data_IF_381158399799
#
_entry.id   IF_381158399799
#
_cell.length_a   1.000
_cell.length_b   1.000
_cell.length_c   1.000
_cell.angle_alpha   90.00
_cell.angle_beta   90.00
_cell.angle_gamma   90.00
#
_symmetry.space_group_name_H-M   'P 1'
#
loop_
_entity.id
_entity.type
_entity.pdbx_description
1 polymer ?
#
# COMPACT_ATOMS: atom_id res chain seq x y z
N UNK A 1 -12.07 -23.41 22.69
CA UNK A 1 -10.79 -22.21 22.68
C UNK A 1 -11.05 -21.49 21.01
N UNK A 2 -11.53 -20.69 20.53
CA UNK A 2 -12.25 -20.71 19.00
C UNK A 2 -11.25 -20.39 18.40
N UNK A 3 -11.35 -21.21 17.08
CA UNK A 3 -10.33 -21.02 15.89
C UNK A 3 -10.35 -20.00 15.39
N UNK A 4 -9.77 -18.43 15.83
CA UNK A 4 -9.95 -17.39 15.60
C UNK A 4 -8.81 -17.10 14.27
N UNK A 5 -9.22 -16.28 13.12
CA UNK A 5 -8.71 -16.22 11.87
C UNK A 5 -7.47 -15.24 11.99
N UNK A 6 -6.40 -15.14 10.83
CA UNK A 6 -5.30 -14.39 11.02
C UNK A 6 -5.80 -13.15 11.30
N UNK A 7 -6.92 -12.85 10.01
CA UNK A 7 -7.68 -11.24 10.15
C UNK A 7 -7.74 -11.24 11.34
N UNK A 8 -9.00 -11.75 11.80
CA UNK A 8 -9.69 -11.03 13.18
C UNK A 8 -8.11 -10.68 14.31
N UNK A 9 -7.32 -11.56 14.32
CA UNK A 9 -6.04 -10.97 15.03
C UNK A 9 -5.21 -9.78 14.65
N UNK A 10 -5.07 -9.76 13.38
CA UNK A 10 -4.46 -8.50 12.62
C UNK A 10 -5.40 -7.32 12.91
N UNK A 11 -6.73 -7.14 12.59
CA UNK A 11 -7.82 -6.59 13.04
C UNK A 11 -7.77 -6.54 14.70
N UNK A 12 -7.84 -6.65 15.78
CA UNK A 12 -7.99 -6.63 16.93
C UNK A 12 -6.40 -6.10 17.09
N UNK A 13 -5.54 -6.40 17.14
CA UNK A 13 -4.03 -6.04 17.35
C UNK A 13 -4.27 -4.22 16.69
N UNK A 14 -4.54 -4.30 15.79
CA UNK A 14 -4.69 -3.20 14.70
C UNK A 14 -5.96 -1.82 15.51
N UNK A 15 -7.04 -2.18 15.90
CA UNK A 15 -7.66 -1.08 16.65
C UNK A 15 -7.18 -0.83 18.06
N UNK A 16 -6.53 -1.84 18.70
CA UNK A 16 -6.12 -1.60 20.15
C UNK A 16 -4.81 -0.51 20.01
N UNK A 17 -3.78 -0.72 19.13
CA UNK A 17 -2.59 0.53 18.95
C UNK A 17 -3.34 1.61 18.23
N UNK A 18 -4.14 1.45 17.61
CA UNK A 18 -4.74 2.77 17.34
C UNK A 18 -6.15 3.40 18.24
N UNK A 19 -6.45 2.47 19.29
CA UNK A 19 -6.79 3.26 20.63
C UNK A 19 -5.74 4.33 21.47
N UNK A 20 -4.56 3.85 21.49
CA UNK A 20 -3.32 4.41 21.82
C UNK A 20 -2.77 5.51 21.42
N UNK A 21 -2.93 5.25 20.35
CA UNK A 21 -1.92 6.01 19.11
C UNK A 21 -3.04 6.48 18.00
N UNK A 22 -2.85 7.94 17.54
CA UNK A 22 -3.34 8.17 16.53
C UNK A 22 -1.95 8.37 14.92
N UNK A 23 -1.71 7.40 14.46
CA UNK A 23 -0.53 7.48 13.67
C UNK A 23 -1.31 7.98 12.15
N UNK A 24 -0.62 8.87 11.71
CA UNK A 24 -0.75 9.38 10.42
C UNK A 24 -0.07 8.06 9.26
N UNK A 25 0.72 7.42 9.82
CA UNK A 25 1.29 6.37 8.93
C UNK A 25 1.90 4.91 10.00
N UNK A 26 1.93 4.19 9.41
CA UNK A 26 2.55 2.78 9.57
C UNK A 26 3.55 2.25 8.71
N UNK A 27 4.73 1.68 9.09
CA UNK A 27 5.69 0.93 8.91
C UNK A 27 5.66 -0.70 9.28
N UNK A 28 4.54 -1.65 8.26
CA UNK A 28 4.72 -2.82 8.95
C UNK A 28 5.77 -3.83 8.51
N UNK A 29 6.46 -4.16 9.13
CA UNK A 29 7.88 -5.02 8.88
C UNK A 29 7.26 -6.79 9.54
N UNK A 30 7.31 -6.96 8.05
CA UNK A 30 6.28 -8.39 8.00
C UNK A 30 8.09 -9.89 8.44
N UNK A 31 7.85 -10.82 8.93
CA UNK A 31 8.77 -11.92 9.07
C UNK A 31 9.08 -12.34 7.63
N UNK A 32 8.14 -12.69 6.84
CA UNK A 32 8.51 -13.28 6.06
C UNK A 32 7.20 -12.51 4.51
N UNK A 33 7.04 -12.76 3.12
CA UNK A 33 6.15 -12.79 2.38
C UNK A 33 5.22 -13.70 2.48
N UNK A 34 4.15 -13.33 3.37
CA UNK A 34 3.09 -14.65 3.06
C UNK A 34 1.84 -13.47 2.56
N UNK A 35 0.66 -13.80 1.66
CA UNK A 35 -0.45 -13.10 1.28
C UNK A 35 -1.24 -13.58 2.41
N UNK A 36 -1.29 -14.04 3.03
CA UNK A 36 -2.84 -14.68 4.31
C UNK A 36 -2.07 -13.71 5.96
N UNK A 37 -0.79 -13.06 5.91
CA UNK A 37 -0.57 -12.02 6.77
C UNK A 37 -0.84 -11.24 6.01
N UNK A 38 -0.36 -10.17 4.91
CA UNK A 38 -0.07 -9.39 3.95
C UNK A 38 -1.39 -8.67 3.67
N UNK A 39 -2.27 -9.81 3.21
CA UNK A 39 -3.86 -9.12 2.50
C UNK A 39 -5.00 -8.54 3.59
N UNK A 40 -5.09 -9.09 4.39
CA UNK A 40 -6.35 -8.52 5.50
C UNK A 40 -5.63 -7.42 5.99
N UNK A 41 -4.47 -6.97 6.28
CA UNK A 41 -3.79 -6.38 7.42
C UNK A 41 -3.44 -5.17 5.98
N UNK A 42 -3.44 -5.16 5.06
CA UNK A 42 -3.25 -3.90 3.98
C UNK A 42 -4.66 -3.68 3.53
N UNK A 43 -5.60 -4.41 3.32
CA UNK A 43 -6.97 -4.31 3.15
C UNK A 43 -7.61 -3.67 3.97
N UNK A 44 -7.34 -3.93 5.61
CA UNK A 44 -8.42 -3.30 6.71
C UNK A 44 -7.44 -2.09 6.95
N UNK A 45 -6.39 -1.90 6.97
CA UNK A 45 -5.62 -0.28 6.87
C UNK A 45 -6.27 0.53 5.47
N UNK A 46 -6.22 0.30 4.40
CA UNK A 46 -7.07 0.99 3.22
C UNK A 46 -8.31 1.25 3.15
N UNK A 47 -8.98 0.31 3.28
CA UNK A 47 -10.25 0.78 3.57
C UNK A 47 -11.79 1.04 4.61
N UNK A 48 -10.66 0.46 5.38
CA UNK A 48 -11.41 0.49 6.96
C UNK A 48 -10.98 1.37 8.20
N UNK A 49 -9.56 1.56 8.00
CA UNK A 49 -9.23 2.20 8.61
C UNK A 49 -8.77 3.62 7.80
N UNK A 50 -8.62 3.40 6.82
CA UNK A 50 -7.63 4.48 5.93
C UNK A 50 -6.81 4.91 6.37
N UNK A 51 -5.86 4.15 6.71
CA UNK A 51 -4.19 4.63 7.03
C UNK A 51 -3.22 4.62 5.72
N UNK A 52 -2.55 5.40 5.65
CA UNK A 52 -1.56 5.14 4.77
C UNK A 52 -0.11 3.93 4.92
N UNK A 53 -0.09 3.25 4.89
CA UNK A 53 1.20 1.90 5.36
C UNK A 53 1.78 1.83 4.53
N UNK A 54 3.40 1.01 4.95
CA UNK A 54 4.36 0.76 3.63
C UNK A 54 4.49 -1.20 4.63
N UNK A 55 4.22 -1.67 3.88
CA UNK A 55 4.89 -3.22 4.45
C UNK A 55 6.49 -3.46 3.67
N UNK A 56 6.88 -4.29 4.87
CA UNK A 56 8.45 -4.35 3.77
C UNK A 56 8.71 -5.82 4.79
N UNK A 57 9.72 -6.44 4.25
CA UNK A 57 10.40 -7.71 4.38
C UNK A 57 11.66 -7.48 4.55
N UNK A 58 12.39 -6.81 4.99
CA UNK A 58 13.85 -6.76 5.23
C UNK A 58 14.56 -8.00 4.92
N UNK A 59 15.52 -7.34 4.21
CA UNK A 59 16.81 -8.23 3.73
C UNK A 59 17.93 -8.47 4.59
N UNK A 60 18.40 -9.96 4.59
CA UNK A 60 19.53 -10.08 5.68
C UNK A 60 20.18 -8.92 5.51
N UNK A 61 20.44 -8.71 4.66
CA UNK A 61 21.61 -7.51 4.48
C UNK A 61 20.77 -5.96 4.06
N UNK A 62 20.75 -5.36 4.94
CA UNK A 62 20.36 -3.59 4.59
C UNK A 62 20.99 -3.26 3.29
N UNK A 63 20.49 -2.20 2.47
CA UNK A 63 21.65 -1.41 1.53
C UNK A 63 21.29 -0.38 1.42
N UNK A 64 21.49 0.56 1.18
CA UNK A 64 21.48 1.78 0.62
C UNK A 64 20.28 2.02 -0.55
N UNK A 65 20.09 1.37 -1.26
CA UNK A 65 19.72 1.05 -2.41
C UNK A 65 17.96 0.46 -2.14
N UNK A 66 18.21 -0.51 -0.74
CA UNK A 66 16.69 -0.90 -0.39
C UNK A 66 16.24 0.06 0.08
N UNK A 67 16.65 1.10 0.77
CA UNK A 67 16.27 2.07 1.60
C UNK A 67 15.63 3.22 0.71
N UNK A 68 16.37 3.44 -0.16
CA UNK A 68 16.05 4.58 -0.91
C UNK A 68 14.60 4.14 -1.61
N UNK A 69 14.55 2.83 -2.11
CA UNK A 69 13.40 2.28 -2.78
C UNK A 69 12.14 2.42 -2.01
N UNK A 70 12.60 1.81 -0.65
CA UNK A 70 11.01 2.09 0.65
C UNK A 70 10.84 3.57 0.35
N UNK A 71 11.70 4.29 0.63
CA UNK A 71 11.55 5.76 0.98
C UNK A 71 10.83 6.51 -0.44
N UNK A 72 11.08 5.90 -1.51
CA UNK A 72 10.27 6.94 -2.74
C UNK A 72 8.57 6.11 -3.07
N UNK A 73 8.90 4.87 -2.37
CA UNK A 73 7.05 4.19 -2.22
C UNK A 73 6.28 5.01 -1.30
N UNK A 74 7.20 5.51 -0.08
CA UNK A 74 6.70 6.05 1.32
C UNK A 74 6.32 7.33 0.67
N UNK A 75 7.11 8.22 0.00
CA UNK A 75 6.94 9.73 -0.60
C UNK A 75 5.49 9.44 -1.43
N UNK A 76 5.61 8.60 -2.45
CA UNK A 76 4.27 8.52 -3.19
C UNK A 76 3.03 8.42 -2.58
N UNK A 77 2.95 7.62 -1.36
CA UNK A 77 1.81 7.55 -1.06
C UNK A 77 1.28 8.05 0.20
N UNK A 78 2.20 9.54 0.21
CA UNK A 78 2.15 10.82 1.05
C UNK A 78 2.01 11.54 0.23
N UNK A 79 1.62 11.43 -0.80
CA UNK A 79 1.20 12.72 -2.00
C UNK A 79 2.35 13.60 -2.66
N UNK A 80 3.80 13.38 -2.12
CA UNK A 80 4.71 13.23 -3.01
C UNK A 80 4.78 13.11 -3.94
N UNK A 81 5.88 13.54 -4.74
CA UNK A 81 6.51 13.64 -6.11
C UNK A 81 7.69 13.04 -6.18
N UNK A 82 8.13 11.96 -6.81
CA UNK A 82 9.94 11.43 -6.80
C UNK A 82 10.37 12.20 -8.11
N UNK A 83 9.77 12.18 -9.08
CA UNK A 83 10.75 12.59 -10.44
C UNK A 83 9.28 13.31 -10.98
N UNK A 84 9.54 14.62 -11.62
CA UNK A 84 8.90 15.05 -12.67
C UNK A 84 9.46 15.65 -13.95
N UNK A 85 8.87 15.62 -14.83
CA UNK A 85 9.39 15.60 -16.19
C UNK A 85 10.04 17.35 -16.31
N UNK A 86 10.69 17.35 -17.12
CA UNK A 86 11.49 19.07 -16.57
C UNK A 86 10.81 19.72 -17.72
N UNK A 87 10.36 19.15 -18.65
CA UNK A 87 8.92 20.07 -19.50
C UNK A 87 7.83 20.16 -18.79
N UNK A 88 7.10 19.44 -17.71
CA UNK A 88 5.99 19.41 -17.47
C UNK A 88 6.30 20.69 -16.06
N UNK A 89 7.82 20.90 -16.16
CA UNK A 89 7.55 21.92 -14.81
C UNK A 89 7.67 23.24 -15.70
N UNK A 90 8.24 23.55 -16.62
CA UNK A 90 7.88 24.64 -17.75
C UNK A 90 6.62 24.56 -18.68
N UNK A 91 5.92 23.96 -17.98
CA UNK A 91 4.40 23.45 -18.72
C UNK A 91 4.48 23.47 -20.51
N UNK A 92 5.22 22.60 -20.74
CA UNK A 92 5.80 22.67 -22.05
C UNK A 92 5.51 21.35 -22.76
N UNK A 93 4.80 20.40 -21.70
CA UNK A 93 4.07 19.29 -22.80
C UNK A 93 2.79 19.38 -23.59
N UNK A 94 3.06 19.43 -25.16
CA UNK A 94 2.09 19.93 -26.36
C UNK A 94 0.83 18.44 -25.46
N UNK A 95 -0.63 19.29 -25.51
CA UNK A 95 -1.15 18.69 -25.50
C UNK A 95 -1.44 18.19 -23.55
N UNK A 96 -0.72 18.01 -22.62
CA UNK A 96 -0.84 17.80 -21.68
C UNK A 96 -0.75 18.72 -20.86
N UNK A 97 -0.03 20.08 -21.05
CA UNK A 97 0.49 21.39 -20.22
C UNK A 97 -0.37 22.48 -20.73
N UNK A 98 -0.71 22.29 -22.16
CA UNK A 98 -1.37 23.44 -22.98
C UNK A 98 -2.65 23.46 -23.09
N UNK A 99 -3.25 22.48 -21.72
CA UNK A 99 -5.30 22.39 -21.67
C UNK A 99 -5.13 21.61 -20.38
N UNK A 100 -6.15 22.03 -19.45
CA UNK A 100 -6.48 21.32 -18.35
C UNK A 100 -6.50 19.50 -18.95
N UNK A 101 -6.13 18.52 -18.77
CA UNK A 101 -5.74 17.41 -19.12
C UNK A 101 -5.63 16.22 -17.96
N UNK A 102 -6.61 15.62 -17.60
CA UNK A 102 -6.48 14.11 -17.00
C UNK A 102 -6.40 13.02 -18.03
N UNK A 103 -5.57 12.34 -17.06
CA UNK A 103 -4.91 10.98 -17.90
C UNK A 103 -5.26 9.83 -17.19
N UNK A 104 -5.41 8.46 -17.57
CA UNK A 104 -6.69 7.58 -17.00
C UNK A 104 -5.94 6.61 -17.51
N UNK A 105 -5.08 5.52 -16.34
CA UNK A 105 -4.60 4.45 -16.99
C UNK A 105 -5.66 3.18 -16.46
N UNK A 106 -6.16 1.93 -17.03
CA UNK A 106 -6.82 0.99 -16.97
C UNK A 106 -6.32 -0.32 -17.06
N UNK A 107 -6.30 -1.17 -15.97
CA UNK A 107 -5.70 -2.27 -16.30
C UNK A 107 -6.57 -3.87 -16.05
N UNK A 108 -6.76 -4.84 -16.45
CA UNK A 108 -7.79 -6.16 -15.86
C UNK A 108 -6.57 -7.00 -15.26
N UNK A 109 -7.00 -7.88 -14.47
CA UNK A 109 -6.09 -9.04 -13.87
C UNK A 109 -6.92 -9.77 -13.81
N UNK A 110 -6.63 -11.32 -14.21
CA UNK A 110 -7.34 -11.90 -13.71
C UNK A 110 -7.04 -12.83 -12.45
N UNK A 111 -7.80 -13.46 -11.56
CA UNK A 111 -7.72 -14.32 -10.85
C UNK A 111 -7.18 -15.42 -10.79
N UNK A 112 -6.30 -16.39 -10.02
CA UNK A 112 -5.58 -17.44 -10.49
C UNK A 112 -6.98 -18.51 -10.40
N UNK A 113 -6.80 -19.28 -11.45
CA UNK A 113 -7.98 -20.42 -11.47
C UNK A 113 -8.81 -21.04 -10.63
N UNK A 114 -9.64 -21.07 -9.93
CA UNK A 114 -9.72 -21.42 -8.58
C UNK A 114 -10.05 -20.64 -7.30
N UNK A 115 -9.63 -19.05 -7.24
CA UNK A 115 -10.48 -18.11 -6.57
C UNK A 115 -11.81 -17.66 -6.74
N UNK A 116 -12.78 -18.46 -7.32
CA UNK A 116 -14.27 -18.18 -7.68
C UNK A 116 -14.40 -17.46 -6.24
N UNK A 117 -15.01 -15.95 -5.87
CA UNK A 117 -15.57 -16.16 -4.81
C UNK A 117 -16.84 -16.45 -4.54
N UNK A 118 -16.62 -17.59 -3.19
CA UNK A 118 -17.93 -18.38 -2.47
C UNK A 118 -18.06 -17.12 -1.77
N UNK A 119 -19.62 -16.52 -2.77
CA UNK A 119 -20.59 -15.63 -1.83
C UNK A 119 -21.17 -16.44 -0.51
N UNK A 120 -20.95 -16.46 0.60
CA UNK A 120 -21.33 -17.25 1.28
C UNK A 120 -22.57 -16.62 1.07
N UNK A 121 -23.78 -16.66 0.71
CA UNK A 121 -25.37 -16.24 1.63
C UNK A 121 -25.58 -17.29 2.70
#
# INVERSE_FOLDING_TARGET
MSNRSAEDRVTDMLFQQLKQHKPQFVLAILPEKSSELYSPFKRICETVIGIVTQCIVPPKKLNEQYLTNVALKISLKWGGYNTVLAQEEKKMLPKVSAKPTVIFGLDVSHGSPGDAIVLHQ
#
